data_IF_619396005766
#
_entry.id   IF_619396005766
#
_cell.length_a   1.000
_cell.length_b   1.000
_cell.length_c   1.000
_cell.angle_alpha   90.00
_cell.angle_beta   90.00
_cell.angle_gamma   90.00
#
_symmetry.space_group_name_H-M   'P 1'
#
loop_
_entity.id
_entity.type
_entity.pdbx_description
1 polymer ?
#
# COMPACT_ATOMS: atom_id res chain seq x y z
N UNK A 1 19.01 -26.37 17.02
CA UNK A 1 19.35 -24.72 16.92
C UNK A 1 20.32 -24.38 16.43
N UNK A 2 20.76 -24.00 15.10
CA UNK A 2 21.79 -23.77 14.75
C UNK A 2 22.25 -22.90 15.52
N UNK A 3 23.53 -21.70 15.26
CA UNK A 3 23.79 -20.67 15.70
C UNK A 3 23.50 -19.30 15.27
N UNK A 4 23.08 -19.74 14.04
CA UNK A 4 22.13 -18.00 13.47
C UNK A 4 21.28 -18.15 14.02
N UNK A 5 20.24 -19.04 14.08
CA UNK A 5 18.60 -19.65 14.93
C UNK A 5 19.12 -18.82 16.33
N UNK A 6 19.97 -19.46 16.98
CA UNK A 6 20.12 -18.67 18.32
C UNK A 6 20.67 -17.43 18.65
N UNK A 7 21.19 -16.77 17.53
CA UNK A 7 21.54 -15.45 17.72
C UNK A 7 20.59 -14.46 17.13
N UNK A 8 19.76 -15.24 16.35
CA UNK A 8 18.43 -14.03 16.05
C UNK A 8 17.26 -14.18 17.70
N UNK A 9 16.84 -15.21 17.89
CA UNK A 9 15.71 -15.44 18.78
C UNK A 9 16.37 -14.34 20.26
N UNK A 10 17.93 -14.57 20.73
CA UNK A 10 18.68 -13.67 21.62
C UNK A 10 18.04 -12.06 21.11
N UNK A 11 18.11 -11.80 19.88
CA UNK A 11 17.85 -10.26 19.58
C UNK A 11 16.61 -9.93 19.40
N UNK A 12 15.86 -11.04 19.36
CA UNK A 12 13.79 -10.52 19.40
C UNK A 12 13.98 -10.48 20.76
N UNK A 13 14.33 -11.79 22.02
CA UNK A 13 14.31 -11.36 23.41
C UNK A 13 15.07 -10.00 24.22
N UNK A 14 15.93 -9.39 23.37
CA UNK A 14 16.63 -8.38 23.69
C UNK A 14 15.31 -6.93 23.50
N UNK A 15 14.58 -6.84 22.86
CA UNK A 15 13.74 -6.10 22.57
C UNK A 15 12.88 -5.95 23.71
N UNK A 16 11.92 -6.99 24.58
CA UNK A 16 11.66 -7.40 25.90
C UNK A 16 12.36 -6.85 26.64
N UNK A 17 13.55 -6.37 26.17
CA UNK A 17 13.99 -4.88 27.91
C UNK A 17 14.55 -3.70 27.11
N UNK A 18 13.59 -3.41 26.30
CA UNK A 18 13.52 -1.89 26.43
C UNK A 18 12.60 -1.32 27.03
N UNK A 19 13.07 -0.23 27.38
CA UNK A 19 12.11 0.75 28.23
C UNK A 19 10.82 1.30 27.18
N UNK A 20 11.64 1.31 26.18
CA UNK A 20 10.68 2.20 25.15
C UNK A 20 10.81 1.44 23.69
N UNK A 21 9.92 1.77 22.82
CA UNK A 21 9.60 1.19 21.40
C UNK A 21 10.79 2.11 20.64
N UNK A 22 11.49 1.39 19.85
CA UNK A 22 12.78 1.71 18.93
C UNK A 22 11.83 2.11 17.81
N UNK A 23 11.97 3.22 17.50
CA UNK A 23 11.35 3.60 16.26
C UNK A 23 12.30 4.00 14.97
N UNK A 24 13.52 3.61 15.13
CA UNK A 24 14.84 3.26 14.54
C UNK A 24 15.04 2.02 13.64
N UNK A 25 14.77 1.10 14.14
CA UNK A 25 14.69 0.00 14.10
C UNK A 25 13.75 -0.34 12.18
N UNK A 26 14.09 -1.32 11.30
CA UNK A 26 13.08 -1.36 10.57
C UNK A 26 12.71 -2.89 10.02
N UNK A 27 11.48 -2.96 9.84
CA UNK A 27 10.97 -4.82 9.68
C UNK A 27 11.91 -5.08 8.37
N UNK A 28 13.03 -4.80 7.15
CA UNK A 28 13.42 -5.21 6.42
C UNK A 28 14.79 -4.35 6.20
N UNK A 29 15.89 -4.94 5.49
CA UNK A 29 16.97 -4.90 4.96
C UNK A 29 17.07 -3.35 3.78
N UNK A 30 17.49 -2.31 4.01
CA UNK A 30 17.31 -1.38 2.77
C UNK A 30 17.40 -1.82 1.07
N UNK A 31 17.99 -3.11 1.03
CA UNK A 31 18.01 -3.48 -0.22
C UNK A 31 16.77 -4.54 -1.01
N UNK A 32 16.12 -4.43 0.37
CA UNK A 32 14.58 -5.38 -0.13
C UNK A 32 13.98 -4.29 -1.19
N UNK A 33 13.51 -5.18 -2.31
CA UNK A 33 12.43 -4.30 -3.25
C UNK A 33 10.91 -4.90 -2.78
N UNK A 34 10.52 -4.18 -1.48
CA UNK A 34 9.09 -4.05 -0.88
C UNK A 34 8.82 -2.62 -0.30
N UNK A 35 7.79 -2.12 -0.04
CA UNK A 35 7.11 -1.25 0.92
C UNK A 35 6.52 -2.05 2.04
N UNK A 36 5.97 -1.16 3.31
CA UNK A 36 5.13 -1.54 4.40
C UNK A 36 4.79 -0.09 5.09
N UNK A 37 3.54 -0.28 5.70
CA UNK A 37 3.06 0.44 6.92
C UNK A 37 3.16 -0.07 8.03
N UNK A 38 3.60 0.21 9.19
CA UNK A 38 3.61 -0.52 10.57
C UNK A 38 2.43 0.32 11.30
N UNK A 39 1.65 -0.47 11.92
CA UNK A 39 0.20 0.69 12.80
C UNK A 39 0.99 1.09 14.23
N UNK A 40 1.69 0.22 14.52
CA UNK A 40 1.94 0.17 16.13
C UNK A 40 3.24 1.63 16.09
N UNK A 41 3.58 2.07 14.83
CA UNK A 41 4.60 3.18 14.82
C UNK A 41 4.20 3.92 13.75
N UNK A 42 2.17 3.78 13.36
CA UNK A 42 2.14 5.06 12.50
C UNK A 42 3.12 5.47 11.50
N UNK A 43 3.68 4.03 10.88
CA UNK A 43 5.12 4.67 10.32
C UNK A 43 4.85 4.00 8.91
N UNK A 44 5.34 4.80 7.51
CA UNK A 44 5.39 4.09 6.43
C UNK A 44 6.93 4.01 5.82
N UNK A 45 7.54 2.65 5.60
CA UNK A 45 9.40 2.81 5.20
C UNK A 45 9.03 2.32 3.53
N UNK A 46 10.04 3.18 2.84
CA UNK A 46 10.56 2.51 1.58
C UNK A 46 11.93 2.66 1.29
N UNK A 47 12.47 1.07 1.67
CA UNK A 47 14.01 0.63 1.32
C UNK A 47 14.45 1.32 0.51
N UNK A 48 15.46 1.24 0.06
CA UNK A 48 16.60 2.49 -1.19
C UNK A 48 15.82 0.85 -2.30
N UNK A 49 16.10 -0.14 -2.37
CA UNK A 49 15.68 -1.23 -3.34
C UNK A 49 14.47 -0.86 -3.92
N UNK A 50 13.28 -0.22 -3.34
CA UNK A 50 12.12 -0.02 -3.77
C UNK A 50 12.06 1.23 -4.84
N UNK A 51 12.96 2.16 -4.57
CA UNK A 51 13.42 3.27 -5.25
C UNK A 51 14.08 3.10 -6.45
N UNK A 52 13.78 2.29 -7.62
CA UNK A 52 14.40 2.17 -8.88
C UNK A 52 13.34 1.86 -9.71
N UNK A 53 13.48 1.91 -11.03
CA UNK A 53 12.73 1.32 -12.39
C UNK A 53 12.20 0.06 -12.07
N UNK A 54 11.01 0.24 -12.18
CA UNK A 54 9.85 0.89 -13.39
C UNK A 54 9.49 1.67 -12.06
N UNK A 55 9.07 1.65 -10.70
CA UNK A 55 8.94 1.87 -9.58
C UNK A 55 9.00 3.58 -9.38
N UNK A 56 10.37 4.38 -9.66
CA UNK A 56 10.96 5.32 -9.53
C UNK A 56 12.33 5.68 -10.01
N UNK A 57 12.41 7.01 -11.14
CA UNK A 57 13.54 7.35 -11.40
C UNK A 57 13.79 9.16 -11.82
N UNK A 58 14.13 9.45 -11.12
CA UNK A 58 14.86 11.48 -11.03
C UNK A 58 14.58 12.32 -12.69
N UNK A 59 15.13 10.88 -13.67
CA UNK A 59 14.70 12.06 -14.88
C UNK A 59 13.24 11.19 -15.26
N UNK A 60 12.82 10.52 -14.71
CA UNK A 60 11.50 10.17 -15.75
C UNK A 60 9.99 10.73 -15.54
N UNK A 61 9.33 10.92 -16.20
CA UNK A 61 7.98 12.29 -16.61
C UNK A 61 7.31 12.07 -15.15
N UNK A 62 6.81 12.81 -14.32
CA UNK A 62 5.69 12.79 -13.07
C UNK A 62 4.78 11.78 -13.45
N UNK A 63 4.37 11.79 -14.61
CA UNK A 63 3.12 11.11 -14.45
C UNK A 63 3.70 9.46 -14.42
N UNK A 64 5.02 9.19 -14.97
CA UNK A 64 5.67 7.55 -14.50
C UNK A 64 5.74 7.13 -13.19
N UNK A 65 6.23 8.22 -12.25
CA UNK A 65 6.91 8.37 -10.99
C UNK A 65 5.84 8.38 -10.01
N UNK A 66 4.60 8.89 -10.35
CA UNK A 66 3.54 8.80 -9.85
C UNK A 66 2.20 7.62 -10.02
N UNK A 67 1.98 7.04 -11.39
CA UNK A 67 1.99 5.82 -11.48
C UNK A 67 2.51 4.78 -10.48
N UNK A 68 3.57 4.51 -10.41
CA UNK A 68 4.87 3.41 -9.79
C UNK A 68 4.87 4.03 -8.18
N UNK A 69 5.79 5.16 -7.62
CA UNK A 69 6.20 4.70 -6.72
C UNK A 69 5.01 5.91 -5.83
N UNK A 70 4.71 6.66 -6.66
CA UNK A 70 3.27 7.50 -6.34
C UNK A 70 1.96 6.30 -5.61
N UNK A 71 2.04 5.73 -5.97
CA UNK A 71 0.73 4.83 -5.60
C UNK A 71 0.72 3.59 -4.52
N UNK A 72 2.58 3.24 -4.50
CA UNK A 72 2.81 2.49 -3.78
C UNK A 72 2.99 3.50 -2.55
N UNK A 73 3.48 4.44 -2.78
CA UNK A 73 3.52 5.52 -1.54
C UNK A 73 2.14 6.12 -0.94
N UNK A 74 0.91 5.58 -1.60
CA UNK A 74 -0.37 5.82 -1.31
C UNK A 74 -1.00 5.04 -0.89
N UNK A 75 -0.69 3.83 -1.33
CA UNK A 75 -0.99 2.41 -1.17
C UNK A 75 -0.62 1.91 0.56
N UNK A 76 0.79 2.31 0.91
CA UNK A 76 1.21 2.58 2.35
C UNK A 76 0.40 3.46 2.94
N UNK A 77 0.22 4.33 2.27
CA UNK A 77 -0.79 5.45 3.20
C UNK A 77 -2.02 4.96 3.92
N UNK A 78 -2.46 4.79 2.96
CA UNK A 78 -3.85 4.10 2.71
C UNK A 78 -4.27 2.79 3.83
N UNK A 79 -3.10 1.73 4.20
CA UNK A 79 -3.43 0.99 4.97
C UNK A 79 -3.09 1.47 6.93
N UNK A 80 -3.10 2.75 6.68
CA UNK A 80 -3.40 3.33 7.87
C UNK A 80 -4.47 3.44 8.32
N UNK A 81 -5.73 3.58 7.16
CA UNK A 81 -6.95 3.16 7.60
C UNK A 81 -7.79 2.20 6.75
N UNK A 82 -7.03 1.05 6.84
CA UNK A 82 -7.68 -0.23 5.78
C UNK A 82 -8.10 -0.42 7.58
N UNK A 83 -9.27 -1.82 6.95
CA UNK A 83 -9.64 -2.69 8.07
C UNK A 83 -8.77 -3.14 9.28
N UNK A 84 -8.02 -3.30 9.31
CA UNK A 84 -7.14 -3.39 10.76
C UNK A 84 -6.24 -1.46 11.17
N UNK A 85 -6.20 -1.18 10.24
CA UNK A 85 -5.21 0.21 10.49
C UNK A 85 -5.71 1.19 11.20
N UNK A 86 -7.38 1.46 10.71
CA UNK A 86 -8.77 2.29 11.46
C UNK A 86 -8.67 2.00 13.14
N UNK A 87 -8.18 0.58 13.42
CA UNK A 87 -7.97 0.17 14.71
C UNK A 87 -6.86 0.79 15.43
N UNK A 88 -6.03 1.71 15.08
CA UNK A 88 -4.85 2.36 15.75
C UNK A 88 -5.09 3.28 15.30
N UNK A 89 -4.82 3.90 16.42
CA UNK A 89 -4.54 5.51 17.09
C UNK A 89 -3.45 6.18 16.74
N UNK A 90 -3.53 7.66 16.72
CA UNK A 90 -2.23 8.45 15.45
C UNK A 90 -1.08 8.21 16.01
N UNK A 91 -0.84 7.32 17.87
CA UNK A 91 0.16 7.00 18.62
C UNK A 91 0.52 5.71 18.23
N UNK A 92 0.22 5.08 17.22
CA UNK A 92 0.31 3.76 17.34
C UNK A 92 -0.51 2.54 18.38
N UNK A 93 -0.68 3.22 18.99
CA UNK A 93 -1.74 2.24 20.40
C UNK A 93 -3.13 1.64 19.27
N UNK A 94 -3.17 0.72 19.35
CA UNK A 94 -4.51 0.10 19.54
C UNK A 94 -5.21 0.94 20.55
N UNK A 95 -6.35 1.50 19.73
CA UNK A 95 -7.59 2.48 19.96
C UNK A 95 -8.84 1.56 20.55
N UNK A 96 -8.95 1.54 22.04
CA UNK A 96 -10.84 0.90 22.33
C UNK A 96 -11.34 1.82 22.00
N UNK A 97 -12.78 1.47 21.22
CA UNK A 97 -13.69 1.79 21.51
C UNK A 97 -14.67 2.61 22.09
N UNK A 98 -15.22 3.49 22.02
CA UNK A 98 -15.99 4.36 23.20
C UNK A 98 -16.90 3.68 23.22
N UNK A 99 -17.50 2.91 21.98
CA UNK A 99 -19.45 2.70 21.73
C UNK A 99 -19.24 0.86 21.36
N UNK A 100 -20.56 0.71 21.83
CA UNK A 100 -21.08 -0.66 21.18
C UNK A 100 -20.46 -1.03 19.82
N UNK A 101 -20.68 -0.21 18.91
CA UNK A 101 -20.91 -0.12 17.14
C UNK A 101 -19.67 0.32 16.48
N UNK A 102 -18.77 1.07 17.28
CA UNK A 102 -17.71 1.88 16.42
C UNK A 102 -16.24 0.85 16.37
N UNK A 103 -15.77 1.42 15.58
CA UNK A 103 -14.31 0.77 15.18
C UNK A 103 -13.20 0.91 15.59
N UNK A 104 -12.20 1.15 16.13
CA UNK A 104 -11.06 1.96 16.28
C UNK A 104 -10.99 3.28 17.37
N UNK A 105 -11.31 4.10 16.83
CA UNK A 105 -10.95 5.47 16.98
C UNK A 105 -12.40 5.94 16.37
N UNK A 106 -13.28 5.93 15.09
CA UNK A 106 -14.34 6.27 14.55
C UNK A 106 -15.34 6.56 15.30
N UNK A 107 -16.10 7.17 15.32
CA UNK A 107 -17.53 7.39 15.90
C UNK A 107 -18.73 6.46 14.90
N UNK A 108 -19.82 6.42 15.37
CA UNK A 108 -21.02 5.59 15.34
C UNK A 108 -21.15 5.25 13.37
N UNK A 109 -21.25 6.93 12.92
CA UNK A 109 -21.71 6.87 11.97
C UNK A 109 -20.40 6.99 10.69
N UNK A 110 -19.25 6.98 11.48
CA UNK A 110 -18.05 6.93 10.75
C UNK A 110 -17.63 5.61 10.60
N UNK A 111 -18.22 4.38 11.58
CA UNK A 111 -17.79 2.97 11.20
C UNK A 111 -18.86 2.36 10.44
N UNK A 112 -20.28 3.28 10.46
CA UNK A 112 -20.88 2.78 10.01
C UNK A 112 -20.82 2.69 7.97
N UNK A 113 -20.43 4.27 8.04
CA UNK A 113 -19.78 4.72 6.57
C UNK A 113 -18.38 3.96 6.05
N UNK A 114 -17.77 3.38 6.89
CA UNK A 114 -16.42 2.69 6.66
C UNK A 114 -16.49 1.75 6.10
N UNK A 115 -18.07 0.70 7.12
CA UNK A 115 -18.06 -0.82 7.04
C UNK A 115 -18.93 -0.91 5.18
N UNK A 116 -19.83 0.13 5.00
CA UNK A 116 -20.43 -0.24 4.04
C UNK A 116 -19.12 0.13 2.82
N UNK A 117 -18.34 1.18 3.04
CA UNK A 117 -17.61 0.96 2.16
C UNK A 117 -16.70 0.06 1.63
N UNK A 118 -16.35 -0.59 2.69
CA UNK A 118 -15.25 -1.92 2.91
C UNK A 118 -16.36 -3.14 2.09
N UNK A 119 -17.49 -3.34 2.58
CA UNK A 119 -18.35 -4.39 2.02
C UNK A 119 -18.60 -4.37 0.50
N UNK A 120 -18.57 -3.06 -0.24
CA UNK A 120 -18.51 -2.50 -1.88
C UNK A 120 -17.18 -3.38 -2.27
N UNK A 121 -15.87 -2.80 -1.35
CA UNK A 121 -14.96 -3.99 -1.77
C UNK A 121 -14.85 -5.33 -1.80
N UNK A 122 -15.27 -6.11 -0.79
CA UNK A 122 -15.57 -7.12 -0.35
C UNK A 122 -16.35 -8.38 -1.56
N UNK A 123 -17.50 -7.42 -1.48
CA UNK A 123 -18.58 -8.11 -2.97
C UNK A 123 -17.61 -7.98 -4.25
N UNK A 124 -16.95 -6.98 -4.70
CA UNK A 124 -16.58 -6.81 -5.96
C UNK A 124 -15.44 -7.75 -5.96
N UNK A 125 -14.72 -7.89 -5.02
CA UNK A 125 -13.52 -9.22 -5.34
C UNK A 125 -13.86 -10.41 -5.31
N UNK A 126 -14.99 -10.40 -4.30
CA UNK A 126 -15.29 -12.39 -3.95
C UNK A 126 -16.44 -12.46 -4.97
N UNK A 127 -16.72 -11.99 -6.06
CA UNK A 127 -16.82 -12.25 -7.79
C UNK A 127 -15.78 -12.17 -8.58
N UNK A 128 -14.52 -12.22 -8.37
CA UNK A 128 -13.24 -12.13 -9.25
C UNK A 128 -12.61 -13.70 -8.61
N UNK A 129 -13.31 -14.42 -10.09
CA UNK A 129 -12.55 -15.71 -10.18
C UNK A 129 -12.07 -16.14 -11.71
N UNK A 130 -10.64 -15.33 -11.52
CA UNK A 130 -9.68 -15.62 -12.51
C UNK A 130 -9.20 -16.50 -13.40
N UNK A 131 -9.37 -18.00 -12.66
CA UNK A 131 -8.59 -19.01 -12.35
C UNK A 131 -9.77 -20.01 -13.13
N UNK A 132 -9.26 -21.23 -13.82
CA UNK A 132 -10.10 -22.31 -13.84
C UNK A 132 -10.58 -23.36 -12.91
N UNK A 133 -12.01 -23.35 -12.74
CA UNK A 133 -12.40 -24.32 -11.39
C UNK A 133 -11.93 -25.52 -11.64
N UNK A 134 -11.57 -26.38 -13.02
CA UNK A 134 -11.47 -27.45 -13.06
C UNK A 134 -9.80 -27.90 -12.76
N UNK A 135 -9.25 -26.51 -12.75
CA UNK A 135 -7.51 -26.98 -12.46
C UNK A 135 -7.20 -26.01 -10.73
N UNK A 136 -7.75 -25.36 -10.67
CA UNK A 136 -7.36 -24.60 -9.74
C UNK A 136 -8.56 -24.56 -8.34
N UNK A 137 -8.21 -25.08 -6.98
CA UNK A 137 -9.20 -24.04 -6.05
C UNK A 137 -8.41 -23.60 -4.57
N UNK A 138 -8.89 -22.96 -3.98
CA UNK A 138 -9.82 -21.67 -4.61
C UNK A 138 -9.82 -20.98 -5.64
N UNK A 139 -10.25 -21.30 -6.72
CA UNK A 139 -10.29 -20.44 -8.05
C UNK A 139 -11.05 -19.14 -7.87
N UNK A 140 -11.67 -18.57 -7.21
CA UNK A 140 -12.06 -17.13 -6.99
C UNK A 140 -11.38 -16.65 -5.72
N UNK A 141 -11.07 -15.23 -6.02
CA UNK A 141 -10.53 -14.51 -4.81
C UNK A 141 -10.98 -14.33 -3.11
N UNK A 142 -10.83 -14.18 -2.26
CA UNK A 142 -11.42 -13.97 -1.26
C UNK A 142 -11.60 -13.07 -0.22
N UNK A 143 -12.73 -11.86 -1.06
CA UNK A 143 -12.96 -10.43 -0.28
C UNK A 143 -12.47 -10.23 0.75
N UNK A 144 -13.12 -10.89 1.49
CA UNK A 144 -12.94 -10.76 2.78
C UNK A 144 -11.58 -11.17 3.57
N UNK A 145 -10.87 -11.54 3.05
CA UNK A 145 -9.27 -12.08 3.36
C UNK A 145 -8.35 -11.02 2.63
N UNK A 146 -8.90 -10.90 1.38
CA UNK A 146 -7.73 -9.16 0.57
C UNK A 146 -7.91 -7.90 0.69
N UNK A 147 -9.20 -7.68 1.98
CA UNK A 147 -10.15 -6.49 2.18
C UNK A 147 -8.71 -5.36 2.33
N UNK A 148 -7.74 -5.41 3.00
CA UNK A 148 -6.68 -4.14 3.73
C UNK A 148 -6.17 -4.01 2.38
N UNK A 149 -5.66 -4.87 1.43
CA UNK A 149 -5.06 -4.63 0.51
C UNK A 149 -5.31 -4.03 -0.63
N UNK A 150 -6.83 -4.64 -0.65
CA UNK A 150 -7.42 -4.14 -1.93
C UNK A 150 -8.20 -2.41 -1.57
N UNK A 151 -8.61 -2.08 -0.20
CA UNK A 151 -8.69 -1.02 0.13
C UNK A 151 -7.60 0.13 -0.26
N UNK A 152 -6.45 -0.58 0.12
CA UNK A 152 -5.11 -0.20 0.00
C UNK A 152 -5.01 0.13 -0.96
N UNK A 153 -5.14 -0.44 -2.44
CA UNK A 153 -4.23 -0.08 -3.67
C UNK A 153 -5.70 0.98 -4.52
N UNK A 154 -6.77 0.91 -4.26
CA UNK A 154 -7.79 1.42 -4.51
C UNK A 154 -7.87 3.15 -4.19
N UNK A 155 -7.34 3.41 -2.83
CA UNK A 155 -6.78 3.97 -2.16
C UNK A 155 -5.69 4.80 -2.20
N UNK A 156 -4.52 4.32 -2.70
CA UNK A 156 -3.79 4.67 -3.00
C UNK A 156 -3.16 5.07 -5.07
N UNK A 157 -4.26 4.33 -5.92
CA UNK A 157 -4.38 4.65 -7.23
C UNK A 157 -5.13 6.40 -6.72
N UNK A 158 -5.63 6.50 -6.09
CA UNK A 158 -6.47 7.29 -6.17
C UNK A 158 -5.53 8.79 -5.48
N UNK A 159 -4.72 8.44 -4.35
CA UNK A 159 -4.43 9.52 -3.90
C UNK A 159 -3.19 10.18 -4.84
N UNK A 160 -2.49 8.72 -5.52
CA UNK A 160 -1.28 9.35 -6.55
C UNK A 160 -1.51 9.86 -7.63
N UNK A 161 -2.89 9.46 -8.13
CA UNK A 161 -3.74 10.39 -9.11
C UNK A 161 -4.06 11.56 -8.93
N UNK A 162 -4.54 11.96 -7.95
CA UNK A 162 -4.69 13.50 -7.22
C UNK A 162 -3.42 14.36 -7.10
N UNK A 163 -2.63 13.42 -6.53
CA UNK A 163 -1.41 14.47 -6.27
C UNK A 163 -0.65 14.39 -7.60
N UNK A 164 -0.64 13.52 -8.71
CA UNK A 164 -0.19 14.06 -10.04
C UNK A 164 -0.63 15.07 -10.93
N UNK A 165 -2.32 15.25 -10.86
CA UNK A 165 -2.86 16.24 -11.14
C UNK A 165 -2.57 17.76 -10.51
N UNK A 166 -2.34 17.88 -8.83
CA UNK A 166 -2.02 18.91 -8.20
C UNK A 166 -0.27 19.07 -9.03
N UNK A 167 0.24 18.15 -9.48
CA UNK A 167 2.07 18.51 -9.81
C UNK A 167 2.18 19.51 -11.01
N UNK A 168 1.06 18.82 -12.37
CA UNK A 168 0.56 19.64 -12.98
C UNK A 168 0.36 20.98 -12.48
N UNK A 169 -0.76 20.87 -11.98
CA UNK A 169 -1.09 22.35 -11.68
C UNK A 169 -0.40 23.34 -11.13
N UNK A 170 0.99 23.12 -10.69
CA UNK A 170 1.65 23.41 -10.08
C UNK A 170 3.03 23.90 -10.59
N UNK A 171 3.39 23.12 -11.60
CA UNK A 171 4.46 23.02 -12.40
C UNK A 171 4.39 22.62 -13.74
N UNK A 172 3.38 22.60 -14.14
CA UNK A 172 2.84 22.67 -15.15
C UNK A 172 3.21 20.74 -16.04
N UNK A 173 2.45 20.19 -17.26
CA UNK A 173 2.91 19.02 -17.70
C UNK A 173 3.87 18.80 -18.33
N UNK A 174 4.73 17.65 -17.99
CA UNK A 174 5.32 16.92 -18.53
C UNK A 174 5.55 17.22 -20.60
N UNK A 175 6.36 17.42 -20.80
CA UNK A 175 6.53 17.52 -22.99
C UNK A 175 6.17 15.61 -22.78
N UNK A 176 5.54 15.84 -24.12
CA UNK A 176 5.08 14.23 -24.65
C UNK A 176 6.23 13.39 -24.84
N UNK A 177 6.62 12.09 -24.54
CA UNK A 177 7.54 11.19 -24.85
C UNK A 177 7.58 11.07 -26.11
N UNK A 178 9.22 11.50 -26.54
CA UNK A 178 9.42 11.52 -27.80
C UNK A 178 9.91 10.48 -28.66
N UNK A 179 9.64 9.47 -28.44
CA UNK A 179 8.99 7.66 -28.78
C UNK A 179 8.14 7.85 -29.60
N UNK A 180 8.22 6.89 -30.60
CA UNK A 180 7.31 6.57 -31.77
C UNK A 180 6.24 5.69 -30.65
N UNK A 181 6.20 4.86 -29.74
CA UNK A 181 5.71 3.32 -29.32
C UNK A 181 4.53 4.59 -28.16
N UNK A 182 5.63 4.89 -27.48
CA UNK A 182 5.08 5.95 -25.94
C UNK A 182 4.42 7.39 -26.39
N UNK A 183 4.85 7.59 -27.51
CA UNK A 183 4.76 9.32 -27.54
C UNK A 183 3.17 9.53 -28.13
N UNK A 184 2.52 8.17 -28.66
CA UNK A 184 1.30 8.03 -29.00
C UNK A 184 0.17 8.17 -27.15
N UNK A 185 0.50 7.79 -26.21
CA UNK A 185 -0.30 8.19 -25.01
C UNK A 185 -0.03 9.81 -24.47
N UNK A 186 -1.12 10.04 -23.96
CA UNK A 186 -1.29 10.97 -23.02
C UNK A 186 -0.46 10.72 -21.67
N UNK A 187 0.15 11.54 -20.70
CA UNK A 187 0.55 11.42 -19.39
C UNK A 187 -0.63 11.01 -18.22
N UNK A 188 -1.61 11.21 -18.63
CA UNK A 188 -2.56 10.41 -17.93
C UNK A 188 -2.47 8.83 -18.14
N UNK A 189 -2.91 7.90 -19.47
CA UNK A 189 -2.60 7.52 -20.37
C UNK A 189 -1.52 6.49 -19.44
N UNK A 190 -0.13 7.51 -19.84
CA UNK A 190 1.09 6.67 -19.34
C UNK A 190 1.11 6.42 -18.07
N UNK A 191 0.36 7.29 -16.78
CA UNK A 191 0.21 6.89 -15.66
C UNK A 191 -0.56 5.79 -15.24
N UNK A 192 -1.63 5.15 -15.67
CA UNK A 192 -2.12 4.23 -15.22
C UNK A 192 -1.34 2.89 -16.12
N UNK A 193 -0.72 3.27 -17.31
CA UNK A 193 0.14 2.16 -17.77
C UNK A 193 1.31 1.59 -16.92
N UNK A 194 2.35 2.86 -16.50
CA UNK A 194 3.04 2.13 -15.47
C UNK A 194 2.44 1.30 -14.26
N UNK A 195 1.22 2.16 -13.46
CA UNK A 195 0.87 1.37 -12.44
C UNK A 195 0.09 0.03 -12.75
N UNK A 196 -0.71 -0.19 -13.68
CA UNK A 196 -0.37 -1.58 -14.62
C UNK A 196 0.76 -2.82 -14.35
N UNK A 197 1.64 -1.86 -15.44
CA UNK A 197 3.35 -2.68 -14.80
C UNK A 197 3.99 -2.85 -13.74
N UNK A 198 3.34 -2.25 -12.92
CA UNK A 198 4.03 -2.20 -11.41
C UNK A 198 3.41 -3.13 -10.41
N UNK A 199 2.01 -2.96 -10.74
CA UNK A 199 1.16 -4.30 -10.19
C UNK A 199 1.53 -5.71 -10.72
N UNK A 200 1.55 -5.92 -12.26
CA UNK A 200 2.72 -7.44 -12.75
C UNK A 200 3.57 -7.65 -12.43
N UNK A 201 4.18 -6.98 -11.34
CA UNK A 201 5.41 -7.27 -10.94
C UNK A 201 5.59 -7.21 -9.29
N UNK A 202 4.41 -6.70 -8.32
CA UNK A 202 3.64 -7.24 -7.20
C UNK A 202 3.10 -8.63 -7.20
N UNK A 203 2.71 -8.97 -8.38
CA UNK A 203 2.19 -10.44 -8.27
C UNK A 203 3.22 -11.88 -8.14
N UNK A 204 4.54 -11.81 -8.40
CA UNK A 204 5.70 -12.65 -8.86
C UNK A 204 6.24 -12.69 -7.58
#
# INVERSE_FOLDING_TARGET
LTSRCRFNLQLQYKQLTFDETDRKDFLGQPGTVNAWYQPELNSITFPAGILQPPYFHPLWPASINYGGMGVVAGHELTHGFDDEGVQWGPTGAISFSECENCTGWMDETSTDGFNTMAQCVIDEYTAFCPLDPNRYSPNCVNGVQTQGENIADNGGIHAAFRAYRTHIALDGPDPLLPDRLFGQFSHDQLFFLNFAQVGSMKAL
#
